data_IF_393287633523
#
_entry.id   IF_393287633523
#
_cell.length_a   1.000
_cell.length_b   1.000
_cell.length_c   1.000
_cell.angle_alpha   90.00
_cell.angle_beta   90.00
_cell.angle_gamma   90.00
#
_symmetry.space_group_name_H-M   'P 1'
#
loop_
_entity.id
_entity.type
_entity.pdbx_description
1 polymer ?
#
# COMPACT_ATOMS: atom_id res chain seq x y z
N UNK A 1 18.21 2.22 -8.47
CA UNK A 1 17.04 2.12 -7.68
C UNK A 1 17.06 3.35 -6.73
N UNK A 2 16.44 3.84 -6.57
CA UNK A 2 15.91 5.20 -5.96
C UNK A 2 16.59 4.98 -4.17
N UNK A 3 16.43 3.98 -3.68
CA UNK A 3 16.91 3.46 -2.04
C UNK A 3 16.84 2.17 -2.18
N UNK A 4 16.64 1.94 -0.81
CA UNK A 4 16.62 0.26 -0.48
C UNK A 4 15.45 -0.40 -0.11
N UNK A 5 14.17 0.33 0.19
CA UNK A 5 13.10 0.06 0.48
C UNK A 5 11.95 -0.85 0.12
N UNK A 6 11.68 -1.85 0.08
CA UNK A 6 10.55 -2.83 -0.55
C UNK A 6 9.33 -2.12 -0.59
N UNK A 7 8.45 -3.02 -1.47
CA UNK A 7 7.18 -2.01 -1.64
C UNK A 7 6.36 -3.60 -2.13
N UNK A 8 5.21 -3.55 -0.72
CA UNK A 8 4.08 -3.93 -0.98
C UNK A 8 3.11 -4.09 -1.93
N UNK A 9 2.16 -4.36 -2.64
CA UNK A 9 1.33 -2.97 -3.36
C UNK A 9 0.48 -4.01 -3.82
N UNK A 10 -0.70 -3.23 -3.89
CA UNK A 10 -1.93 -3.95 -4.08
C UNK A 10 -2.95 -3.02 -4.92
N UNK A 11 -3.13 -3.45 -6.08
CA UNK A 11 -4.02 -2.68 -6.86
C UNK A 11 -5.36 -3.76 -7.19
N UNK A 12 -6.39 -2.89 -6.94
CA UNK A 12 -7.88 -3.23 -6.43
C UNK A 12 -8.36 -3.09 -8.03
N UNK A 13 -9.66 -4.12 -8.55
CA UNK A 13 -10.35 -3.84 -9.58
C UNK A 13 -11.34 -2.23 -9.19
N UNK A 14 -11.69 -1.86 -10.13
CA UNK A 14 -12.58 -0.53 -10.36
C UNK A 14 -14.05 -1.15 -9.70
N UNK A 15 -14.70 -0.25 -8.91
CA UNK A 15 -15.57 -0.42 -7.84
C UNK A 15 -15.37 -1.35 -6.67
N UNK A 16 -13.84 -1.77 -6.12
CA UNK A 16 -13.32 -2.52 -4.88
C UNK A 16 -14.56 -2.22 -3.89
N UNK A 17 -15.25 -2.87 -3.63
CA UNK A 17 -16.15 -3.49 -2.10
C UNK A 17 -16.14 -4.19 -0.82
N UNK A 18 -14.83 -4.41 -0.77
CA UNK A 18 -13.83 -5.00 0.08
C UNK A 18 -14.70 -6.20 0.47
N UNK A 19 -15.39 -6.84 -0.59
CA UNK A 19 -15.73 -8.18 -0.75
C UNK A 19 -14.18 -9.23 -0.74
N UNK A 20 -14.29 -10.25 -0.05
CA UNK A 20 -12.78 -11.25 0.57
C UNK A 20 -12.62 -12.09 -0.72
N UNK A 21 -13.44 -12.45 -1.65
CA UNK A 21 -13.74 -12.79 -2.86
C UNK A 21 -13.06 -12.12 -3.94
N UNK A 22 -13.55 -10.56 -3.91
CA UNK A 22 -13.05 -9.66 -5.29
C UNK A 22 -11.22 -10.27 -5.45
N UNK A 23 -10.75 -10.65 -6.56
CA UNK A 23 -9.51 -10.67 -7.02
C UNK A 23 -9.25 -9.00 -7.50
N UNK A 24 -7.70 -9.24 -6.85
CA UNK A 24 -6.77 -7.96 -6.80
C UNK A 24 -5.44 -8.58 -6.97
N UNK A 25 -4.40 -7.42 -7.83
CA UNK A 25 -2.93 -7.81 -8.01
C UNK A 25 -1.97 -7.57 -7.44
N UNK A 26 -1.06 -8.18 -6.52
CA UNK A 26 0.00 -7.86 -5.56
C UNK A 26 1.15 -7.77 -6.53
N UNK A 27 1.92 -6.71 -6.26
CA UNK A 27 2.94 -6.87 -6.36
C UNK A 27 4.85 -6.80 -5.30
N UNK A 28 5.63 -7.62 -5.16
CA UNK A 28 6.45 -7.03 -4.55
C UNK A 28 7.52 -6.19 -5.60
N UNK A 29 8.12 -4.92 -5.62
CA UNK A 29 8.70 -4.22 -6.15
C UNK A 29 9.59 -3.45 -5.53
N UNK A 30 10.73 -2.88 -6.44
CA UNK A 30 11.26 -1.91 -6.11
C UNK A 30 11.62 -0.33 -6.68
N UNK A 31 11.51 0.82 -6.27
CA UNK A 31 11.88 1.58 -6.98
C UNK A 31 12.96 2.47 -7.37
N UNK A 32 12.50 2.45 -8.73
CA UNK A 32 13.80 2.79 -9.48
C UNK A 32 13.96 4.22 -10.53
N UNK A 33 15.02 4.39 -10.45
CA UNK A 33 14.85 6.30 -10.83
C UNK A 33 15.01 6.24 -12.80
N UNK A 34 14.82 5.41 -13.21
CA UNK A 34 14.89 4.71 -14.53
C UNK A 34 14.55 3.39 -14.75
N UNK A 35 14.23 3.52 -16.20
CA UNK A 35 13.74 1.72 -16.90
C UNK A 35 14.50 1.36 -17.87
N UNK A 36 15.96 2.01 -17.44
CA UNK A 36 17.14 1.41 -18.57
C UNK A 36 17.23 -0.06 -18.53
N UNK A 37 16.96 -0.57 -17.37
CA UNK A 37 17.47 -2.12 -17.32
C UNK A 37 16.44 -2.58 -16.61
N UNK A 38 15.69 -3.73 -16.84
CA UNK A 38 14.66 -4.41 -16.21
C UNK A 38 15.24 -5.95 -16.54
N UNK A 39 15.41 -6.56 -15.19
CA UNK A 39 15.85 -8.10 -15.40
C UNK A 39 14.65 -8.62 -15.93
N UNK A 40 15.43 -9.91 -16.86
CA UNK A 40 14.52 -10.68 -17.30
C UNK A 40 13.46 -11.11 -15.82
N UNK A 41 12.33 -11.59 -16.31
CA UNK A 41 10.96 -11.91 -15.13
C UNK A 41 10.41 -10.61 -14.40
N UNK A 42 10.90 -9.49 -14.77
CA UNK A 42 10.53 -8.69 -14.05
C UNK A 42 9.93 -7.57 -14.89
N UNK A 43 8.66 -7.03 -14.48
CA UNK A 43 7.75 -5.99 -15.07
C UNK A 43 8.00 -4.76 -14.42
N UNK A 44 7.38 -3.45 -15.41
CA UNK A 44 7.13 -2.71 -15.16
C UNK A 44 5.76 -1.83 -14.72
N UNK A 45 5.95 -1.40 -13.30
CA UNK A 45 4.91 -0.32 -12.85
C UNK A 45 4.99 0.76 -12.49
N UNK A 46 4.19 1.42 -13.09
CA UNK A 46 4.09 2.89 -12.66
C UNK A 46 3.01 3.15 -12.21
N UNK A 47 3.11 4.01 -10.70
CA UNK A 47 1.86 4.63 -10.00
C UNK A 47 2.27 5.65 -10.19
N UNK A 48 0.71 6.46 -10.68
CA UNK A 48 0.30 7.63 -10.84
C UNK A 48 0.57 8.70 -9.75
N UNK A 49 0.71 10.58 -9.64
CA UNK A 49 0.61 10.74 -8.73
C UNK A 49 -0.77 11.18 -8.00
N UNK A 50 -0.59 11.47 -6.20
CA UNK A 50 -2.08 11.97 -5.85
C UNK A 50 -1.70 11.61 -4.93
N UNK A 51 -2.68 11.91 -3.79
CA UNK A 51 -3.20 12.00 -2.68
C UNK A 51 -3.08 10.58 -2.24
N UNK A 52 -2.32 10.57 -0.81
CA UNK A 52 -2.21 9.26 0.02
C UNK A 52 -2.50 9.85 1.81
N UNK A 53 -3.32 9.27 2.32
CA UNK A 53 -2.87 9.27 3.76
C UNK A 53 -2.30 8.19 3.97
N UNK A 54 -0.93 8.16 4.88
CA UNK A 54 -0.08 8.04 5.42
C UNK A 54 -0.16 7.19 7.02
N UNK A 55 -0.14 5.87 7.05
CA UNK A 55 -0.08 5.39 8.72
C UNK A 55 1.60 4.80 8.90
N UNK A 56 1.60 5.47 10.41
CA UNK A 56 3.01 4.10 10.52
C UNK A 56 2.05 3.17 11.51
N UNK A 57 2.79 1.90 10.56
CA UNK A 57 2.23 0.38 11.44
C UNK A 57 3.31 0.12 12.37
N UNK A 58 3.02 -0.28 13.48
CA UNK A 58 4.21 -1.06 14.43
C UNK A 58 3.46 -2.43 14.68
N UNK A 59 3.85 -3.34 14.81
CA UNK A 59 3.03 -4.87 14.82
C UNK A 59 3.68 -5.97 14.18
N UNK A 60 3.09 -7.05 14.46
CA UNK A 60 2.80 -8.15 13.46
C UNK A 60 1.93 -8.40 12.70
N UNK A 61 1.93 -8.90 11.65
CA UNK A 61 1.44 -9.16 10.50
C UNK A 61 -0.06 -9.51 10.64
N UNK A 62 -0.09 -10.47 12.11
CA UNK A 62 -1.85 -10.83 12.24
C UNK A 62 -2.42 -9.89 12.38
N UNK A 63 -1.71 -8.52 13.48
CA UNK A 63 -2.58 -7.20 13.73
C UNK A 63 -3.16 -6.95 12.57
N UNK A 64 -2.27 -6.34 11.68
CA UNK A 64 -2.61 -5.80 10.20
C UNK A 64 -4.02 -5.54 9.84
N UNK A 65 -4.64 -6.66 9.61
CA UNK A 65 -6.19 -6.86 9.28
C UNK A 65 -6.93 -5.87 10.19
N UNK A 66 -6.83 -5.78 11.36
CA UNK A 66 -7.58 -5.03 12.44
C UNK A 66 -6.80 -3.58 12.32
N UNK A 67 -5.54 -3.33 12.06
CA UNK A 67 -5.67 -1.58 12.02
C UNK A 67 -5.95 -1.23 10.51
N UNK A 68 -6.04 -2.18 9.58
CA UNK A 68 -6.94 -1.61 8.28
C UNK A 68 -8.19 -1.14 8.34
N UNK A 69 -8.66 -2.18 9.27
CA UNK A 69 -10.05 -2.44 9.52
C UNK A 69 -10.56 -0.75 10.30
N UNK A 70 -10.08 -0.33 11.14
CA UNK A 70 -9.75 0.75 12.24
C UNK A 70 -10.01 2.06 10.90
N UNK A 71 -9.00 2.11 9.83
CA UNK A 71 -8.69 3.25 8.68
C UNK A 71 -10.23 2.99 7.95
N UNK A 72 -10.59 1.99 7.31
CA UNK A 72 -11.79 1.72 6.42
C UNK A 72 -12.95 1.99 7.31
N UNK A 73 -12.99 1.69 8.67
CA UNK A 73 -14.60 1.70 9.08
C UNK A 73 -14.08 3.24 9.91
N UNK A 74 -13.68 3.71 10.81
CA UNK A 74 -13.28 4.68 11.88
C UNK A 74 -12.99 6.13 10.53
N UNK A 75 -11.84 5.84 10.29
CA UNK A 75 -10.84 6.99 10.25
C UNK A 75 -11.52 7.51 9.06
N UNK A 76 -11.37 7.14 8.10
CA UNK A 76 -11.65 7.22 6.45
C UNK A 76 -12.87 7.82 6.60
N UNK A 77 -14.04 7.08 6.99
CA UNK A 77 -15.68 7.68 6.87
C UNK A 77 -15.47 9.25 7.93
N UNK A 78 -14.59 9.70 8.52
CA UNK A 78 -14.67 10.70 9.27
C UNK A 78 -13.98 11.43 9.05
N UNK A 79 -13.21 11.40 7.98
CA UNK A 79 -12.00 12.35 7.26
C UNK A 79 -12.77 13.13 5.88
N UNK A 80 -11.87 14.15 5.82
CA UNK A 80 -12.66 15.42 4.59
C UNK A 80 -12.50 14.36 3.22
N UNK A 81 -12.07 13.21 3.59
CA UNK A 81 -11.27 12.28 1.75
C UNK A 81 -12.30 10.82 1.89
N UNK A 82 -12.58 10.58 0.66
CA UNK A 82 -12.68 9.31 0.34
C UNK A 82 -11.55 8.43 -0.78
N UNK A 83 -11.89 7.14 -0.68
CA UNK A 83 -11.08 6.16 -0.89
C UNK A 83 -10.44 6.63 -2.97
N UNK A 84 -9.92 6.55 -3.40
CA UNK A 84 -9.62 6.68 -4.22
C UNK A 84 -8.76 5.60 -5.36
N UNK A 85 -9.37 5.11 -6.62
CA UNK A 85 -9.24 3.82 -7.19
C UNK A 85 -8.01 4.04 -7.70
N UNK A 86 -6.62 4.06 -6.87
CA UNK A 86 -5.18 4.09 -7.29
C UNK A 86 -4.06 2.50 -6.51
N UNK A 87 -3.16 2.53 -6.63
CA UNK A 87 -2.51 1.45 -6.09
C UNK A 87 -2.32 1.87 -4.57
N UNK A 88 -2.63 0.52 -3.78
CA UNK A 88 -2.45 0.82 -2.25
C UNK A 88 -0.95 -0.01 -2.00
N UNK A 89 -0.22 0.92 -1.50
CA UNK A 89 1.18 -0.07 -0.83
C UNK A 89 1.46 0.48 0.57
N UNK A 90 2.41 -0.58 0.77
CA UNK A 90 3.36 -0.76 2.25
C UNK A 90 4.48 -0.24 1.68
N UNK A 91 5.09 0.18 2.34
CA UNK A 91 6.95 0.57 2.25
C UNK A 91 7.37 -0.44 3.29
N UNK A 92 8.09 -1.25 2.99
CA UNK A 92 8.91 -2.24 3.71
C UNK A 92 9.95 -1.58 4.12
N UNK A 93 10.57 -0.33 5.02
CA UNK A 93 11.69 0.37 5.03
C UNK A 93 13.13 -0.08 5.69
N UNK A 94 13.44 0.06 6.56
CA UNK A 94 14.94 -0.40 7.20
C UNK A 94 14.73 -1.15 8.52
N UNK A 95 13.31 -0.86 9.25
CA UNK A 95 12.72 -1.32 10.33
C UNK A 95 12.19 -2.41 10.35
N UNK A 96 11.52 -2.63 8.65
CA UNK A 96 10.63 -4.10 8.72
C UNK A 96 11.32 -4.88 8.96
N UNK A 97 10.20 -6.02 9.55
CA UNK A 97 10.95 -7.44 10.06
C UNK A 97 9.68 -8.11 10.00
N UNK A 98 10.39 -8.94 9.24
CA UNK A 98 9.39 -10.64 8.77
C UNK A 98 8.82 -11.24 10.04
N UNK A 99 7.62 -11.02 10.56
CA UNK A 99 6.96 -11.91 11.60
C UNK A 99 7.06 -11.25 12.92
N UNK A 100 8.32 -10.33 12.92
CA UNK A 100 8.49 -9.36 14.47
C UNK A 100 7.28 -8.69 14.47
N UNK A 101 6.68 -8.86 16.24
CA UNK A 101 6.05 -8.05 16.66
C UNK A 101 6.03 -6.46 16.81
N UNK A 102 7.37 -6.27 17.14
CA UNK A 102 8.01 -5.07 16.84
C UNK A 102 8.33 -4.51 15.35
N UNK A 103 8.32 -5.29 14.11
CA UNK A 103 8.19 -4.57 12.92
C UNK A 103 7.47 -3.45 12.59
N UNK A 104 8.32 -2.42 11.52
CA UNK A 104 7.49 -1.24 11.50
C UNK A 104 7.71 -1.36 9.86
N UNK A 105 6.45 -0.50 9.29
CA UNK A 105 5.77 -0.45 7.71
C UNK A 105 5.43 0.88 7.40
N UNK A 106 5.22 1.97 6.38
CA UNK A 106 4.82 2.29 6.00
C UNK A 106 3.00 1.81 5.46
N UNK A 107 1.85 2.57 5.69
CA UNK A 107 1.00 2.01 5.17
C UNK A 107 0.21 3.20 4.29
N UNK A 108 0.14 3.35 2.87
CA UNK A 108 0.11 4.17 2.04
C UNK A 108 -1.62 3.80 1.49
N UNK A 109 -2.56 4.57 1.79
CA UNK A 109 -3.69 4.50 1.41
C UNK A 109 -3.99 5.75 -0.22
N UNK A 110 -4.78 5.13 -0.88
CA UNK A 110 -4.72 6.12 -1.71
C UNK A 110 -6.10 7.29 -1.61
N UNK A 111 -6.36 8.42 -1.56
CA UNK A 111 -7.61 9.18 -1.51
C UNK A 111 -7.51 10.71 -2.01
N UNK A 112 -8.65 10.79 -1.90
CA UNK A 112 -9.13 12.24 -2.94
C UNK A 112 -10.04 12.96 -1.99
N UNK A 113 -10.38 14.44 -1.98
CA UNK A 113 -10.96 14.69 -1.21
C UNK A 113 -12.91 14.52 -1.75
N UNK A 114 -13.85 14.58 -0.54
CA UNK A 114 -15.30 14.31 -0.73
C UNK A 114 -15.50 15.19 -1.85
N UNK A 115 -16.77 15.39 -2.48
CA UNK A 115 -17.45 16.09 -3.11
C UNK A 115 -18.70 16.67 -2.88
#
# INVERSE_FOLDING_TARGET
>A
MVGTDLYNIQINPDNFDFNPNTPFVKWAAIAVSSFDFIPADMEILEISEGLYAVFNYKGNQSNAAAFFNLIYTEWLPKSDFELDNRPHFEILGTKYKNNAPDSEEEIWIPIKRKV
#
